data_IF_570029603575
#
_entry.id   IF_570029603575
#
_cell.length_a   1.000
_cell.length_b   1.000
_cell.length_c   1.000
_cell.angle_alpha   90.00
_cell.angle_beta   90.00
_cell.angle_gamma   90.00
#
_symmetry.space_group_name_H-M   'P 1'
#
loop_
_entity.id
_entity.type
_entity.pdbx_description
1 polymer ?
#
# COMPACT_ATOMS: atom_id res chain seq x y z
N UNK A 1 13.94 -9.61 13.54
CA UNK A 1 13.35 -9.09 12.22
C UNK A 1 13.83 -8.04 11.74
N UNK A 2 14.16 -8.22 10.38
CA UNK A 2 14.60 -6.49 9.93
C UNK A 2 13.35 -5.82 9.06
N UNK A 3 13.87 -4.63 10.00
CA UNK A 3 12.54 -3.79 9.06
C UNK A 3 12.83 -3.49 7.55
N UNK A 4 11.65 -3.02 6.96
CA UNK A 4 12.14 -2.75 5.86
C UNK A 4 12.06 -1.05 5.28
N UNK A 5 12.48 -0.42 4.22
CA UNK A 5 12.57 1.09 4.34
C UNK A 5 11.23 1.53 4.31
N UNK A 6 10.16 1.02 4.03
CA UNK A 6 9.04 1.43 3.87
C UNK A 6 8.25 1.51 5.50
N UNK A 7 8.76 0.22 6.35
CA UNK A 7 8.73 -0.18 7.98
C UNK A 7 9.16 1.44 8.49
N UNK A 8 10.06 1.69 8.10
CA UNK A 8 10.82 3.16 8.52
C UNK A 8 10.38 3.94 8.34
N UNK A 9 10.20 4.10 7.16
CA UNK A 9 9.11 5.30 6.51
C UNK A 9 8.10 5.64 7.12
N UNK A 10 7.17 4.32 7.48
CA UNK A 10 5.96 4.68 7.74
C UNK A 10 6.34 4.63 9.30
N UNK A 11 6.60 4.40 10.34
CA UNK A 11 7.53 4.53 11.91
C UNK A 11 8.00 6.02 11.88
N UNK A 12 8.62 6.06 11.04
CA UNK A 12 9.07 8.05 11.38
C UNK A 12 7.56 8.71 10.81
N UNK A 13 6.42 8.59 9.96
CA UNK A 13 5.42 9.33 10.17
C UNK A 13 4.45 9.55 11.39
N UNK A 14 4.58 7.96 11.28
CA UNK A 14 3.57 7.69 12.81
C UNK A 14 3.27 8.52 13.82
N UNK A 15 5.12 9.00 14.19
CA UNK A 15 5.64 9.65 14.81
C UNK A 15 4.69 11.44 15.35
N UNK A 16 4.42 11.83 13.87
CA UNK A 16 3.23 12.87 13.85
C UNK A 16 1.94 12.61 14.40
N UNK A 17 1.47 12.96 15.20
CA UNK A 17 0.21 12.79 15.33
C UNK A 17 -0.93 13.02 14.60
N UNK A 18 -0.35 13.96 14.30
CA UNK A 18 -1.52 14.46 12.81
C UNK A 18 -1.66 13.34 11.62
N UNK A 19 -0.80 12.92 11.62
CA UNK A 19 -0.18 11.87 10.44
C UNK A 19 -1.02 10.74 10.88
N UNK A 20 -0.45 10.21 12.21
CA UNK A 20 -1.43 8.84 12.95
C UNK A 20 -2.54 9.01 13.06
N UNK A 21 -3.32 10.18 13.18
CA UNK A 21 -4.66 10.29 13.06
C UNK A 21 -5.41 10.14 11.82
N UNK A 22 -4.83 10.63 11.05
CA UNK A 22 -5.32 10.58 9.47
C UNK A 22 -4.79 9.06 9.26
N UNK A 23 -3.75 8.51 9.47
CA UNK A 23 -3.60 7.38 8.75
C UNK A 23 -4.66 6.25 9.03
N UNK A 24 -4.76 6.43 10.56
CA UNK A 24 -5.95 5.31 11.26
C UNK A 24 -7.48 5.89 10.03
N UNK A 25 -7.92 6.74 10.23
CA UNK A 25 -8.73 7.18 9.68
C UNK A 25 -8.79 6.89 8.22
N UNK A 26 -8.38 6.91 7.45
CA UNK A 26 -8.25 6.52 5.98
C UNK A 26 -8.08 5.05 5.77
N UNK A 27 -7.71 4.65 6.68
CA UNK A 27 -7.62 3.35 6.12
C UNK A 27 -6.48 2.56 4.81
N UNK A 28 -7.68 1.61 4.34
CA UNK A 28 -6.63 1.09 3.29
C UNK A 28 -6.40 2.08 2.10
N UNK A 29 -7.13 3.03 1.79
CA UNK A 29 -6.66 3.61 1.08
C UNK A 29 -5.88 4.61 1.01
N UNK A 30 -5.51 4.84 2.57
CA UNK A 30 -4.23 5.53 3.04
C UNK A 30 -3.13 4.52 2.95
N UNK A 31 -2.98 3.44 3.04
CA UNK A 31 -2.41 2.41 3.04
C UNK A 31 -1.86 2.61 2.07
N UNK A 32 -2.56 2.30 0.93
CA UNK A 32 -2.06 2.35 -0.53
C UNK A 32 -1.26 3.23 -1.16
N UNK A 33 -1.91 4.61 -0.93
CA UNK A 33 -1.45 6.06 -0.75
C UNK A 33 0.24 6.14 -0.54
N UNK A 34 0.43 5.64 0.88
CA UNK A 34 1.62 5.67 1.48
C UNK A 34 2.54 4.71 1.10
N UNK A 35 1.71 3.70 0.68
CA UNK A 35 3.08 2.80 0.08
C UNK A 35 4.02 3.76 -1.00
N UNK A 36 3.01 3.44 -1.88
CA UNK A 36 3.40 4.03 -3.04
C UNK A 36 4.38 5.29 -3.15
N UNK A 37 3.73 6.56 -1.89
CA UNK A 37 4.45 7.32 -1.80
C UNK A 37 6.12 7.15 -1.45
N UNK A 38 5.78 6.14 -1.02
CA UNK A 38 7.24 5.19 -0.09
C UNK A 38 8.34 4.73 -1.00
N UNK A 39 7.62 4.06 -2.33
CA UNK A 39 8.16 3.36 -2.67
C UNK A 39 8.96 4.26 -3.69
N UNK A 40 7.98 5.25 -4.24
CA UNK A 40 8.74 6.78 -4.83
C UNK A 40 9.79 7.02 -4.41
N UNK A 41 9.72 7.46 -3.68
CA UNK A 41 10.89 8.28 -2.58
C UNK A 41 12.49 7.74 -2.50
N UNK A 42 11.95 6.38 -2.19
CA UNK A 42 13.13 5.13 -2.06
C UNK A 42 13.75 4.83 -3.52
N UNK A 43 13.12 5.13 -4.19
CA UNK A 43 13.83 4.85 -5.94
C UNK A 43 14.27 6.55 -6.17
N UNK A 44 14.08 7.23 -5.03
CA UNK A 44 14.83 8.81 -5.68
C UNK A 44 13.83 9.46 -7.02
N UNK A 45 12.45 9.07 -6.95
CA UNK A 45 11.86 9.85 -7.94
C UNK A 45 11.15 10.96 -7.60
N UNK A 46 10.80 11.62 -8.44
CA UNK A 46 9.68 12.58 -8.01
C UNK A 46 8.51 12.48 -8.91
N UNK A 47 7.45 12.77 -8.37
CA UNK A 47 5.88 12.22 -9.08
C UNK A 47 6.27 12.82 -10.31
N UNK A 48 7.08 13.82 -10.80
CA UNK A 48 6.76 14.12 -12.19
C UNK A 48 7.75 12.84 -13.15
N UNK A 49 8.72 12.62 -12.03
CA UNK A 49 9.58 11.40 -12.92
C UNK A 49 8.56 9.95 -13.14
N UNK A 50 8.16 9.87 -11.85
CA UNK A 50 7.32 8.33 -11.90
C UNK A 50 6.43 9.46 -13.04
N UNK A 51 5.87 9.64 -13.21
CA UNK A 51 4.56 10.23 -14.15
C UNK A 51 4.92 9.82 -15.29
N UNK A 52 6.44 10.08 -15.48
CA UNK A 52 7.12 9.91 -16.74
C UNK A 52 7.44 8.73 -17.26
N UNK A 53 7.74 7.61 -16.13
CA UNK A 53 8.05 6.15 -16.38
C UNK A 53 6.65 5.89 -17.16
N UNK A 54 5.73 6.27 -16.38
CA UNK A 54 4.20 5.74 -16.53
C UNK A 54 3.46 5.98 -17.33
N UNK A 55 3.78 7.11 -18.26
CA UNK A 55 3.07 7.74 -19.62
C UNK A 55 1.93 8.45 -18.84
N UNK A 56 2.34 8.96 -17.85
CA UNK A 56 1.00 9.50 -17.01
C UNK A 56 0.89 11.04 -16.50
N UNK A 57 0.28 11.96 -16.21
CA UNK A 57 0.00 13.10 -15.43
C UNK A 57 0.54 13.01 -14.11
N UNK A 58 1.51 13.90 -13.88
CA UNK A 58 1.90 14.42 -12.59
C UNK A 58 0.62 14.30 -11.56
N UNK A 59 -0.31 14.91 -11.94
CA UNK A 59 -1.79 14.70 -11.40
C UNK A 59 -2.00 13.89 -10.80
N UNK A 60 -1.99 12.77 -11.81
CA UNK A 60 -2.20 11.12 -11.62
C UNK A 60 -1.50 10.31 -10.63
N UNK A 61 -0.59 11.00 -10.67
CA UNK A 61 0.55 10.21 -9.56
C UNK A 61 0.47 10.79 -8.45
N UNK A 62 -0.14 12.12 -8.21
CA UNK A 62 -0.38 13.06 -6.96
C UNK A 62 -1.63 12.00 -6.41
N UNK A 63 -2.70 11.83 -7.47
CA UNK A 63 -3.97 11.10 -7.26
C UNK A 63 -3.19 10.06 -6.36
N UNK A 64 -2.69 9.62 -7.44
CA UNK A 64 -2.37 8.05 -6.64
C UNK A 64 -1.98 7.97 -5.02
N UNK A 65 -1.41 9.17 -4.69
CA UNK A 65 -0.32 9.09 -3.45
C UNK A 65 -1.44 9.85 -2.39
N UNK A 66 -2.95 10.38 -2.86
CA UNK A 66 -3.91 10.88 -1.76
C UNK A 66 -4.76 9.79 -0.61
N UNK A 67 -4.59 10.07 0.08
CA UNK A 67 -5.12 9.09 0.92
C UNK A 67 -6.50 8.90 1.23
N UNK A 68 -7.13 9.74 -0.03
CA UNK A 68 -8.39 10.07 0.29
C UNK A 68 -9.22 9.06 -1.72
N UNK A 69 -8.40 9.00 -2.88
CA UNK A 69 -8.15 8.41 -3.44
C UNK A 69 -8.76 6.80 -3.70
N UNK A 70 -9.71 6.59 -4.06
CA UNK A 70 -10.00 4.72 -3.89
C UNK A 70 -10.12 4.49 -5.48
N UNK A 71 -10.07 4.95 -6.28
CA UNK A 71 -9.60 4.46 -7.75
C UNK A 71 -8.63 3.47 -7.95
N UNK A 72 -7.93 2.82 -7.31
CA UNK A 72 -7.26 1.96 -7.00
C UNK A 72 -7.47 0.71 -7.74
N UNK A 73 -6.86 0.68 -8.91
CA UNK A 73 -7.13 -1.09 -9.94
C UNK A 73 -5.98 -1.67 -9.45
N UNK A 74 -5.71 -3.01 -9.04
CA UNK A 74 -4.86 -3.99 -9.13
C UNK A 74 -4.44 -3.79 -10.67
N UNK A 75 -4.89 -3.62 -11.85
CA UNK A 75 -3.55 -3.04 -12.98
C UNK A 75 -3.21 -1.95 -12.55
N UNK A 76 -3.18 -0.69 -12.25
CA UNK A 76 -2.61 0.63 -11.83
C UNK A 76 -1.57 0.01 -11.36
N UNK A 77 -2.00 -0.31 -9.86
CA UNK A 77 -1.16 -0.65 -9.03
C UNK A 77 -0.16 -1.63 -9.49
N UNK A 78 -0.32 -2.26 -10.16
CA UNK A 78 0.99 -3.77 -11.17
C UNK A 78 1.89 -2.33 -11.89
N UNK A 79 1.48 -1.92 -12.57
CA UNK A 79 1.76 -0.82 -13.55
C UNK A 79 3.12 -0.12 -12.48
N UNK A 80 2.39 0.83 -11.45
CA UNK A 80 2.88 1.20 -10.47
C UNK A 80 3.94 0.66 -9.94
N UNK A 81 4.17 -0.58 -9.17
CA UNK A 81 4.60 -1.43 -8.74
C UNK A 81 6.36 -1.89 -9.40
N UNK A 82 5.97 -1.97 -10.62
CA UNK A 82 6.90 -2.39 -11.86
C UNK A 82 7.62 -1.46 -12.08
N UNK A 83 7.55 -0.44 -12.16
CA UNK A 83 7.97 0.88 -12.54
C UNK A 83 8.69 0.76 -11.36
N UNK A 84 8.91 0.59 -10.17
CA UNK A 84 9.41 0.88 -8.46
C UNK A 84 10.05 -0.34 -8.03
N UNK A 85 10.02 -1.66 -9.20
CA UNK A 85 10.89 -2.55 -9.01
C UNK A 85 10.43 -3.13 -7.77
N UNK A 86 8.87 -3.07 -7.58
CA UNK A 86 8.75 -3.89 -6.66
C UNK A 86 7.03 -4.78 -7.34
N UNK A 87 6.30 -4.86 -6.19
CA UNK A 87 4.96 -6.10 -6.40
C UNK A 87 4.13 -6.09 -5.78
N UNK A 88 2.37 -6.07 -6.24
CA UNK A 88 1.66 -6.24 -5.23
C UNK A 88 1.39 -7.42 -4.84
N UNK A 89 1.10 -7.18 -3.69
CA UNK A 89 0.50 -8.44 -2.69
C UNK A 89 -0.58 -8.23 -2.26
N UNK A 90 -1.53 -8.89 -2.02
CA UNK A 90 -3.09 -8.69 -1.64
C UNK A 90 -3.64 -9.67 -0.71
N UNK A 91 -3.59 -8.99 0.54
CA UNK A 91 -3.97 -10.01 1.63
C UNK A 91 -5.21 -9.69 2.58
N UNK A 92 -5.44 -11.04 2.56
CA UNK A 92 -7.56 -10.36 3.36
C UNK A 92 -7.48 -10.78 4.35
N UNK A 93 -7.33 -10.01 5.69
CA UNK A 93 -7.51 -10.08 6.83
C UNK A 93 -8.62 -10.58 7.56
N UNK A 94 -8.90 -11.26 8.71
CA UNK A 94 -10.33 -11.55 9.50
C UNK A 94 -10.24 -10.03 10.11
N UNK A 95 -11.41 -9.77 10.36
CA UNK A 95 -11.78 -8.82 10.94
C UNK A 95 -12.02 -9.55 12.19
N UNK A 96 -11.22 -9.13 13.25
CA UNK A 96 -11.87 -9.96 14.76
C UNK A 96 -13.09 -9.33 15.43
N UNK A 97 -13.36 -8.28 15.21
CA UNK A 97 -14.52 -7.52 15.50
C UNK A 97 -15.54 -8.08 14.94
N UNK A 98 -15.41 -8.57 13.63
CA UNK A 98 -16.60 -9.19 12.62
C UNK A 98 -16.52 -10.26 12.95
N UNK A 99 -15.88 -11.05 13.09
CA UNK A 99 -16.19 -12.89 13.50
C UNK A 99 -16.20 -13.27 14.68
N UNK A 100 -16.41 -12.63 15.27
CA UNK A 100 -16.86 -12.68 16.74
C UNK A 100 -17.71 -13.29 17.21
N UNK A 101 -17.73 -14.75 17.06
CA UNK A 101 -18.58 -15.70 17.35
C UNK A 101 -18.54 -17.08 16.20
N UNK A 102 -17.56 -16.51 15.65
CA UNK A 102 -17.54 -17.50 14.03
C UNK A 102 -16.34 -18.87 14.83
N UNK A 103 -16.62 -19.91 14.73
CA UNK A 103 -15.99 -20.77 15.06
C UNK A 103 -14.58 -20.85 15.22
N UNK A 104 -14.18 -20.35 13.81
CA UNK A 104 -12.44 -20.18 13.93
C UNK A 104 -11.92 -19.03 12.76
N UNK A 105 -11.03 -18.30 12.75
CA UNK A 105 -10.79 -17.67 12.29
C UNK A 105 -10.11 -18.61 10.60
N UNK A 106 -10.43 -18.51 9.61
CA UNK A 106 -9.86 -18.92 8.45
C UNK A 106 -8.21 -18.45 8.34
N UNK A 107 -7.58 -19.23 8.12
CA UNK A 107 -5.90 -18.68 7.64
C UNK A 107 -6.34 -17.99 6.84
N UNK A 108 -5.88 -16.84 6.46
CA UNK A 108 -5.54 -16.38 4.90
C UNK A 108 -5.10 -16.94 4.60
N UNK A 109 -5.48 -16.88 2.99
CA UNK A 109 -4.27 -17.19 2.22
C UNK A 109 -3.36 -18.02 2.18
N UNK A 110 -3.33 -19.11 2.35
CA UNK A 110 -1.82 -19.38 2.50
C UNK A 110 -1.96 -19.85 1.77
N UNK A 111 -1.67 -19.65 0.75
CA UNK A 111 -1.30 -20.54 0.50
C UNK A 111 -1.29 -21.01 0.00
N UNK A 112 -2.13 -21.88 -0.17
CA UNK A 112 -1.75 -22.58 -0.45
C UNK A 112 -1.68 -22.59 -1.67
N UNK A 113 -0.74 -22.89 -1.68
CA UNK A 113 -0.19 -22.82 -2.08
C UNK A 113 0.05 -22.92 -2.50
N UNK A 114 0.51 -23.42 -2.50
CA UNK A 114 1.26 -23.75 -2.38
C UNK A 114 1.23 -24.13 -2.99
N UNK A 115 1.15 -24.71 -3.06
CA UNK A 115 1.20 -24.80 -3.61
C UNK A 115 1.07 -25.27 -4.01
N UNK A 116 0.89 -25.69 -4.55
CA UNK A 116 0.84 -25.45 -4.97
C UNK A 116 1.17 -25.68 -5.59
N UNK A 117 1.27 -26.17 -5.63
CA UNK A 117 1.62 -26.16 -6.25
C UNK A 117 1.26 -27.05 -6.25
#
# INVERSE_FOLDING_TARGET
>A
MKTTNFDRYLTKQLQDARFAARFERAGEAWDVALQIAALREQAGLSQKELARLLKTSQQQISRLESPDYEGHSLANLRRVAEALHARVRVVFEPDEKSVKGVAQPVAPYRVKRASAK
#
